data_IF_494665246396
#
_entry.id   IF_494665246396
#
_cell.length_a   1.000
_cell.length_b   1.000
_cell.length_c   1.000
_cell.angle_alpha   90.00
_cell.angle_beta   90.00
_cell.angle_gamma   90.00
#
_symmetry.space_group_name_H-M   'P 1'
#
loop_
_entity.id
_entity.type
_entity.pdbx_description
1 polymer ?
#
# COMPACT_ATOMS: atom_id res chain seq x y z
N UNK A 1 10.40 31.23 9.99
CA UNK A 1 10.15 31.68 8.28
C UNK A 1 10.49 29.91 7.85
N UNK A 2 9.59 29.50 6.78
CA UNK A 2 9.53 28.77 5.98
C UNK A 2 10.68 28.87 5.09
N UNK A 3 11.69 27.75 5.44
CA UNK A 3 12.72 27.54 4.16
C UNK A 3 12.28 26.35 2.97
N UNK A 4 11.96 27.23 2.27
CA UNK A 4 10.92 26.77 0.91
C UNK A 4 12.29 26.36 -0.37
N UNK A 5 12.46 25.54 -0.57
CA UNK A 5 13.72 25.39 -1.74
C UNK A 5 13.03 24.12 -2.72
N UNK A 6 13.54 24.70 -3.82
CA UNK A 6 13.18 24.33 -5.16
C UNK A 6 14.23 22.98 -5.41
N UNK A 7 13.58 22.20 -5.98
CA UNK A 7 14.57 20.58 -6.45
C UNK A 7 14.09 20.23 -7.66
N UNK A 8 15.08 19.22 -8.73
CA UNK A 8 14.97 18.65 -9.84
C UNK A 8 14.52 17.51 -9.84
N UNK A 9 13.31 17.07 -9.82
CA UNK A 9 13.08 15.87 -10.26
C UNK A 9 13.45 15.12 -11.38
N UNK A 10 13.51 13.93 -11.00
CA UNK A 10 13.90 13.03 -12.08
C UNK A 10 12.27 12.88 -12.98
N UNK A 11 12.64 13.12 -14.93
CA UNK A 11 11.98 12.74 -15.62
C UNK A 11 10.53 11.67 -15.45
N UNK A 12 11.43 10.73 -15.25
CA UNK A 12 9.97 9.90 -14.26
C UNK A 12 8.95 10.01 -13.77
N UNK A 13 9.73 11.01 -12.21
CA UNK A 13 8.57 11.11 -11.34
C UNK A 13 7.91 12.58 -11.82
N UNK A 14 8.44 13.01 -12.55
CA UNK A 14 7.43 14.21 -13.17
C UNK A 14 6.27 13.62 -14.10
N UNK A 15 6.51 12.94 -14.96
CA UNK A 15 5.94 11.96 -15.87
C UNK A 15 4.37 11.19 -14.86
N UNK A 16 4.85 10.83 -13.79
CA UNK A 16 4.40 9.91 -12.92
C UNK A 16 3.30 10.61 -12.14
N UNK A 17 3.67 11.62 -11.67
CA UNK A 17 2.54 13.14 -11.23
C UNK A 17 2.35 13.88 -12.25
N UNK A 18 2.27 13.94 -13.46
CA UNK A 18 1.57 14.62 -14.21
C UNK A 18 2.12 16.06 -14.15
N UNK A 19 2.93 16.34 -13.53
CA UNK A 19 3.34 17.36 -13.06
C UNK A 19 5.07 18.07 -13.94
N UNK A 20 5.75 19.44 -13.37
CA UNK A 20 6.42 20.32 -13.58
C UNK A 20 7.62 19.34 -13.31
N UNK A 21 9.39 19.26 -14.01
CA UNK A 21 10.41 18.68 -13.58
C UNK A 21 11.08 18.96 -12.07
N UNK A 22 9.95 19.98 -11.46
CA UNK A 22 10.38 20.80 -10.85
C UNK A 22 9.58 20.19 -9.07
N UNK A 23 9.89 20.34 -7.89
CA UNK A 23 9.25 20.00 -6.62
C UNK A 23 9.75 21.02 -5.78
N UNK A 24 8.75 21.34 -5.01
CA UNK A 24 9.00 22.36 -3.77
C UNK A 24 8.66 21.70 -2.56
N UNK A 25 9.78 21.71 -1.36
CA UNK A 25 9.91 21.27 -0.03
C UNK A 25 10.12 22.35 0.79
N UNK A 26 8.94 21.76 1.93
CA UNK A 26 9.46 22.96 3.19
C UNK A 26 10.85 22.42 3.75
N UNK A 27 12.10 22.56 4.13
CA UNK A 27 13.00 21.69 4.20
C UNK A 27 12.99 22.09 6.06
N UNK A 28 12.49 22.81 6.54
CA UNK A 28 12.25 23.45 7.92
C UNK A 28 11.39 22.56 8.62
N UNK A 29 10.09 22.28 7.70
CA UNK A 29 8.96 21.23 8.15
C UNK A 29 9.42 19.79 8.08
N UNK A 30 10.25 19.20 7.15
CA UNK A 30 10.81 18.46 7.11
C UNK A 30 11.86 17.51 8.10
N UNK A 31 12.65 18.32 8.28
CA UNK A 31 13.51 18.33 9.43
C UNK A 31 12.47 18.30 10.62
N UNK A 32 11.85 18.87 10.92
CA UNK A 32 10.62 19.17 12.48
C UNK A 32 9.92 17.55 12.17
N UNK A 33 9.31 17.20 11.45
CA UNK A 33 9.17 15.55 11.05
C UNK A 33 9.92 14.33 11.78
N UNK A 34 11.49 14.96 11.25
CA UNK A 34 12.34 13.57 11.38
C UNK A 34 13.47 14.32 11.99
N UNK A 35 13.27 14.75 13.05
CA UNK A 35 14.56 15.28 13.58
C UNK A 35 16.00 14.53 14.36
N UNK A 36 14.91 13.30 14.33
CA UNK A 36 16.30 11.92 14.68
C UNK A 36 17.43 11.12 13.16
N UNK A 37 16.03 11.78 12.31
CA UNK A 37 16.85 11.38 10.98
C UNK A 37 18.17 11.87 10.26
N UNK A 38 18.19 13.42 10.43
CA UNK A 38 18.71 14.56 9.40
C UNK A 38 19.62 15.28 10.83
N UNK A 39 20.87 15.65 10.69
CA UNK A 39 21.40 16.33 11.26
C UNK A 39 21.17 17.96 11.08
N UNK A 40 20.79 18.17 10.12
CA UNK A 40 20.52 19.42 9.67
C UNK A 40 19.32 19.91 8.54
N UNK A 41 19.39 20.78 7.63
CA UNK A 41 18.03 21.88 6.97
C UNK A 41 18.97 21.09 5.50
N UNK A 42 20.74 21.04 5.88
CA UNK A 42 21.53 21.04 4.46
C UNK A 42 21.40 19.09 4.37
N UNK A 43 21.30 18.38 5.34
CA UNK A 43 21.26 16.73 4.87
C UNK A 43 19.88 16.55 4.85
N UNK A 44 18.74 16.44 5.21
CA UNK A 44 17.72 16.85 4.36
C UNK A 44 17.50 17.02 2.98
N UNK A 45 17.91 18.09 2.42
CA UNK A 45 18.12 19.11 0.89
C UNK A 45 19.15 17.71 0.29
N UNK A 46 19.91 17.53 0.97
CA UNK A 46 21.19 16.66 0.20
C UNK A 46 20.39 14.88 0.09
N UNK A 47 19.77 14.67 1.11
CA UNK A 47 18.92 13.07 0.90
C UNK A 47 18.00 13.51 -0.08
N UNK A 48 17.39 14.78 -0.26
CA UNK A 48 16.23 14.60 -1.26
C UNK A 48 16.96 14.66 -2.91
N UNK A 49 17.85 15.82 -2.71
CA UNK A 49 18.39 15.58 -4.07
C UNK A 49 19.16 14.25 -4.61
N UNK A 50 19.64 13.57 -4.20
CA UNK A 50 20.24 12.31 -3.96
C UNK A 50 19.15 11.48 -4.32
N UNK A 51 17.49 11.13 -3.42
CA UNK A 51 17.21 10.25 -4.17
C UNK A 51 15.76 11.21 -5.76
N UNK A 52 15.88 12.22 -5.43
CA UNK A 52 14.80 13.05 -6.23
C UNK A 52 15.37 12.98 -7.70
N UNK A 53 16.91 13.19 -8.07
CA UNK A 53 16.97 13.54 -9.66
C UNK A 53 17.60 12.33 -9.98
N UNK A 54 18.12 11.54 -9.52
CA UNK A 54 18.12 9.57 -9.58
C UNK A 54 16.98 8.46 -9.00
N UNK A 55 16.59 8.49 -9.35
CA UNK A 55 15.90 7.60 -7.89
C UNK A 55 16.13 5.99 -8.82
N UNK A 56 15.86 5.19 -7.90
CA UNK A 56 16.12 3.82 -8.09
C UNK A 56 15.00 2.80 -8.03
N UNK A 57 14.01 3.57 -7.29
CA UNK A 57 12.54 3.04 -6.89
C UNK A 57 11.10 4.04 -7.39
N UNK A 58 10.42 4.13 -7.99
CA UNK A 58 9.55 4.57 -8.25
C UNK A 58 8.47 3.88 -8.33
N UNK A 59 7.42 4.55 -6.88
CA UNK A 59 5.93 3.16 -6.94
C UNK A 59 4.75 4.91 -6.54
N UNK A 60 3.55 4.37 -6.78
CA UNK A 60 2.36 4.68 -6.00
C UNK A 60 2.85 4.84 -4.57
N UNK A 61 2.34 5.48 -3.67
CA UNK A 61 3.23 5.60 -2.45
C UNK A 61 2.40 4.42 -1.24
N UNK A 62 2.57 3.58 -1.13
CA UNK A 62 2.22 1.81 0.08
C UNK A 62 1.16 2.50 1.11
N UNK A 63 1.54 3.95 1.41
CA UNK A 63 0.80 4.04 3.11
C UNK A 63 -0.24 4.82 2.98
N UNK A 64 -0.50 5.36 1.51
CA UNK A 64 -1.90 5.80 1.70
C UNK A 64 -3.01 4.63 0.77
N UNK A 65 -4.36 4.86 1.11
CA UNK A 65 -5.10 3.99 0.93
C UNK A 65 -5.35 4.07 -1.02
N UNK A 66 -5.58 3.19 -1.57
CA UNK A 66 -5.70 3.19 -2.60
C UNK A 66 -7.48 4.25 -3.40
N UNK A 67 -7.44 5.01 -2.58
CA UNK A 67 -8.41 6.19 -2.95
C UNK A 67 -7.82 7.47 -3.05
N UNK A 68 -6.72 7.48 -2.01
CA UNK A 68 -5.99 8.51 -1.92
C UNK A 68 -5.05 8.92 -2.63
N UNK A 69 -4.09 7.37 -3.04
CA UNK A 69 -2.82 7.51 -3.52
C UNK A 69 -2.55 8.00 -5.51
N UNK A 70 -3.54 8.26 -5.89
CA UNK A 70 -3.41 8.78 -7.06
C UNK A 70 -2.68 9.41 -7.62
N UNK A 71 -2.26 10.68 -6.61
CA UNK A 71 -1.26 12.17 -7.17
C UNK A 71 -0.06 11.42 -5.99
N UNK A 72 -0.05 10.37 -5.73
CA UNK A 72 0.99 10.82 -4.50
C UNK A 72 2.47 9.08 -5.26
N UNK A 73 3.29 9.58 -5.08
CA UNK A 73 4.34 8.83 -5.87
C UNK A 73 5.64 9.06 -4.61
N UNK A 74 5.79 7.73 -3.98
CA UNK A 74 7.12 7.29 -3.48
C UNK A 74 8.45 6.98 -4.19
N UNK A 75 9.40 7.85 -4.07
CA UNK A 75 10.77 7.48 -4.58
C UNK A 75 11.51 7.67 -3.52
N UNK A 76 12.53 6.13 -4.01
CA UNK A 76 13.54 5.79 -2.78
C UNK A 76 15.06 5.32 -3.67
N UNK A 77 16.04 5.34 -2.61
CA UNK A 77 17.47 5.36 -3.69
C UNK A 77 18.23 5.18 -2.41
N UNK A 78 19.13 4.06 -2.47
CA UNK A 78 19.98 3.44 -1.31
C UNK A 78 21.08 4.86 -1.37
N UNK A 79 21.49 5.23 -0.12
CA UNK A 79 22.60 6.26 0.64
C UNK A 79 23.54 5.64 0.50
N UNK A 80 23.52 4.27 1.43
CA UNK A 80 25.13 3.49 1.65
C UNK A 80 24.24 1.73 1.53
N UNK A 81 25.11 0.93 2.12
CA UNK A 81 24.94 -0.51 2.71
C UNK A 81 23.93 -0.71 3.84
N UNK A 82 23.85 0.40 4.24
CA UNK A 82 22.82 0.47 5.88
C UNK A 82 21.75 0.85 5.67
N UNK A 83 21.71 1.94 4.63
CA UNK A 83 20.57 3.48 5.04
C UNK A 83 20.37 3.71 3.46
N UNK A 84 19.22 3.76 3.14
CA UNK A 84 18.18 4.01 1.81
C UNK A 84 17.70 5.68 2.36
N UNK A 85 17.21 6.43 1.52
CA UNK A 85 16.47 7.79 1.27
C UNK A 85 15.13 6.92 0.49
N UNK A 86 13.87 7.52 1.44
CA UNK A 86 12.97 7.67 0.76
C UNK A 86 12.30 9.29 1.08
N UNK A 87 11.73 9.47 -0.24
CA UNK A 87 10.65 10.99 -0.55
C UNK A 87 9.38 10.59 -1.19
N UNK A 88 8.78 11.42 -0.40
CA UNK A 88 6.98 11.16 -0.83
C UNK A 88 6.86 12.44 -1.80
N UNK A 89 6.20 12.49 -2.70
CA UNK A 89 6.11 13.67 -3.55
C UNK A 89 4.86 13.34 -3.76
N UNK A 90 3.67 14.89 -4.11
CA UNK A 90 2.32 15.11 -4.78
C UNK A 90 2.20 15.60 -6.00
N UNK A 91 1.37 15.51 -6.39
CA UNK A 91 0.77 17.02 -7.52
C UNK A 91 -0.59 17.63 -6.85
N UNK A 92 -0.16 18.76 -6.24
CA UNK A 92 -1.41 19.67 -5.77
C UNK A 92 -1.51 20.83 -6.91
N UNK A 93 -2.61 20.56 -7.52
CA UNK A 93 -3.10 21.41 -8.43
C UNK A 93 -2.02 22.22 -9.06
N UNK A 94 -1.11 21.37 -10.17
CA UNK A 94 -0.17 20.90 -11.36
C UNK A 94 1.26 21.55 -10.49
N UNK A 95 1.47 21.79 -9.22
CA UNK A 95 2.79 22.22 -8.35
C UNK A 95 2.91 20.70 -7.83
N UNK A 96 4.62 20.11 -7.70
CA UNK A 96 4.91 19.11 -7.28
C UNK A 96 5.22 19.38 -6.02
N UNK A 97 4.65 19.15 -4.23
CA UNK A 97 5.38 18.88 -3.44
C UNK A 97 5.82 18.09 -2.92
N UNK A 98 7.28 18.03 -2.44
CA UNK A 98 8.18 17.41 -1.37
C UNK A 98 7.14 17.34 -0.08
N UNK A 99 6.28 16.21 0.34
CA UNK A 99 5.81 16.54 2.13
C UNK A 99 5.81 15.41 2.71
N UNK A 100 7.27 14.32 2.22
CA UNK A 100 7.92 13.61 3.22
C UNK A 100 9.34 12.91 2.48
N UNK A 101 9.98 12.77 3.72
CA UNK A 101 11.55 12.82 3.14
C UNK A 101 11.68 12.40 4.48
N UNK A 102 12.76 10.75 4.31
CA UNK A 102 13.41 10.32 5.57
C UNK A 102 14.64 9.47 5.59
N UNK A 103 15.24 8.83 6.25
CA UNK A 103 16.91 7.93 6.00
C UNK A 103 16.53 6.23 6.32
N UNK A 104 15.76 5.32 5.83
CA UNK A 104 15.34 4.42 6.64
C UNK A 104 16.17 3.27 6.51
N UNK A 105 15.96 1.94 7.12
CA UNK A 105 17.45 0.42 6.80
C UNK A 105 17.08 0.46 5.60
N UNK A 106 17.87 -0.10 5.30
CA UNK A 106 17.94 -1.07 3.68
C UNK A 106 17.85 -1.95 3.69
N UNK A 107 16.78 -3.06 4.82
CA UNK A 107 15.77 -3.29 4.65
C UNK A 107 14.33 -3.62 4.36
N UNK A 108 13.94 -1.80 4.43
CA UNK A 108 13.18 -1.36 3.91
C UNK A 108 13.20 -1.02 2.08
N UNK A 109 14.36 -0.76 1.68
CA UNK A 109 14.31 -1.00 0.20
C UNK A 109 14.24 -2.39 -0.38
N UNK A 110 15.16 -3.51 0.12
CA UNK A 110 14.56 -4.65 -0.60
C UNK A 110 12.61 -4.89 -0.49
N UNK A 111 11.49 -4.34 0.73
CA UNK A 111 10.87 -4.80 1.03
C UNK A 111 10.20 -3.41 -0.16
N UNK A 112 10.46 -2.59 -0.91
CA UNK A 112 10.35 -1.82 -1.94
C UNK A 112 10.34 -2.12 -3.06
N UNK A 113 11.83 -3.02 -3.54
CA UNK A 113 11.98 -3.80 -4.49
C UNK A 113 10.91 -4.67 -4.88
N UNK A 114 10.43 -5.67 -3.80
CA UNK A 114 9.54 -7.06 -3.60
C UNK A 114 8.37 -6.15 -4.35
N UNK A 115 7.93 -4.96 -3.21
CA UNK A 115 6.49 -4.95 -3.98
C UNK A 115 5.86 -4.42 -5.16
N UNK A 116 7.37 -3.25 -5.80
CA UNK A 116 7.40 -3.03 -7.02
C UNK A 116 7.45 -4.18 -8.50
N UNK A 117 8.09 -5.24 -8.12
CA UNK A 117 7.51 -6.36 -8.85
C UNK A 117 6.38 -6.98 -8.91
N UNK A 118 5.99 -7.04 -7.89
CA UNK A 118 4.30 -7.60 -7.40
C UNK A 118 3.03 -7.13 -8.24
N UNK A 119 3.59 -5.46 -8.68
CA UNK A 119 2.20 -4.61 -9.51
C UNK A 119 2.40 -4.71 -11.17
N UNK A 120 3.30 -5.73 -11.25
CA UNK A 120 3.95 -6.33 -12.82
C UNK A 120 3.59 -7.96 -13.59
N UNK A 121 2.81 -8.41 -12.62
CA UNK A 121 2.98 -9.55 -13.09
C UNK A 121 1.35 -10.28 -12.06
N UNK A 122 0.60 -11.03 -13.15
CA UNK A 122 -0.06 -11.89 -12.55
C UNK A 122 -0.20 -13.15 -12.33
N UNK A 123 1.21 -13.66 -11.74
CA UNK A 123 1.28 -14.82 -11.01
C UNK A 123 0.70 -14.82 -9.91
N UNK A 124 -0.30 -16.26 -10.44
CA UNK A 124 -0.99 -17.22 -9.86
C UNK A 124 -0.19 -18.24 -9.04
N UNK A 125 -0.60 -18.55 -8.05
CA UNK A 125 0.55 -19.32 -6.83
C UNK A 125 1.91 -18.45 -6.52
N UNK A 126 2.16 -18.48 -5.36
CA UNK A 126 2.63 -19.73 -3.90
C UNK A 126 1.57 -19.43 -2.87
N UNK A 127 0.50 -19.72 -2.46
CA UNK A 127 0.43 -20.32 -1.20
C UNK A 127 1.35 -21.25 -0.58
N UNK A 128 2.10 -20.46 0.59
CA UNK A 128 2.81 -20.97 1.32
C UNK A 128 2.63 -22.07 2.22
N UNK A 129 2.94 -23.33 1.99
CA UNK A 129 2.68 -24.45 2.78
C UNK A 129 3.79 -24.36 3.89
N UNK A 130 3.30 -24.25 5.03
CA UNK A 130 3.75 -24.36 6.56
C UNK A 130 3.92 -26.08 6.58
N UNK A 131 4.91 -26.70 6.37
CA UNK A 131 4.88 -28.33 6.42
C UNK A 131 4.88 -28.75 7.96
N UNK A 132 4.68 -30.14 7.65
CA UNK A 132 4.09 -31.22 8.58
C UNK A 132 5.36 -31.47 9.65
N UNK A 133 5.05 -31.61 10.96
CA UNK A 133 6.31 -31.69 12.05
C UNK A 133 6.23 -32.16 13.58
N UNK A 134 4.79 -32.40 13.83
CA UNK A 134 4.94 -33.05 15.78
C UNK A 134 3.85 -34.10 15.65
N UNK A 135 3.61 -35.42 15.30
CA UNK A 135 2.84 -37.12 15.60
C UNK A 135 3.34 -36.91 17.13
N UNK A 136 2.48 -37.04 18.02
CA UNK A 136 2.58 -37.36 19.07
C UNK A 136 1.25 -38.31 19.82
N UNK A 137 1.63 -39.90 19.47
CA UNK A 137 0.83 -40.80 20.37
C UNK A 137 0.78 -41.03 21.43
N UNK A 138 -0.41 -40.71 21.98
CA UNK A 138 -0.67 -42.07 23.40
C UNK A 138 -1.38 -41.20 23.87
N UNK A 139 -2.71 -41.31 24.52
CA UNK A 139 -3.15 -43.03 24.59
C UNK A 139 -4.38 -43.19 25.39
N UNK A 140 -5.95 -42.77 25.38
CA UNK A 140 -6.70 -43.87 26.11
C UNK A 140 -8.06 -43.00 25.72
N UNK A 141 -9.21 -43.91 25.97
CA UNK A 141 -10.62 -44.03 25.67
C UNK A 141 -11.19 -43.70 25.70
N UNK A 142 -12.42 -43.25 25.85
CA UNK A 142 -13.80 -43.43 26.10
C UNK A 142 -14.90 -43.16 24.54
N UNK A 143 -15.78 -44.28 24.25
CA UNK A 143 -17.13 -44.31 23.85
C UNK A 143 -18.20 -43.14 23.44
N UNK A 144 -18.59 -43.18 22.33
CA UNK A 144 -19.28 -44.29 21.77
C UNK A 144 -19.26 -43.44 19.94
N UNK A 145 -20.25 -43.72 19.29
CA UNK A 145 -21.31 -44.49 18.78
C UNK A 145 -21.39 -45.03 17.43
N UNK A 146 -22.18 -45.70 16.61
CA UNK A 146 -21.54 -46.06 15.26
C UNK A 146 -22.60 -45.09 14.31
N UNK A 147 -21.96 -44.64 12.95
CA UNK A 147 -22.79 -44.23 11.90
C UNK A 147 -22.95 -44.98 11.16
N UNK A 148 -24.47 -44.31 10.64
CA UNK A 148 -25.20 -44.69 9.60
C UNK A 148 -25.28 -43.60 8.44
N UNK A 149 -25.16 -43.97 7.54
CA UNK A 149 -25.29 -43.13 6.15
C UNK A 149 -26.93 -43.17 6.14
N UNK A 150 -27.70 -42.15 5.19
CA UNK A 150 -29.02 -42.16 4.90
C UNK A 150 -28.72 -40.95 3.30
N UNK A 151 -29.22 -42.02 2.32
CA UNK A 151 -28.94 -41.28 1.43
C UNK A 151 -30.38 -41.76 0.56
N UNK A 152 -31.53 -41.11 0.86
CA UNK A 152 -32.24 -41.44 -0.27
C UNK A 152 -33.43 -39.86 -0.14
N UNK A 153 -33.70 -39.48 -0.94
CA UNK A 153 -35.22 -39.19 -1.92
C UNK A 153 -35.75 -37.17 -1.84
N UNK A 154 -35.73 -36.74 -2.60
CA UNK A 154 -36.35 -35.77 -2.91
C UNK A 154 -38.13 -35.70 -1.96
N UNK A 155 -38.72 -34.74 -1.10
CA UNK A 155 -39.75 -34.69 -0.91
C UNK A 155 -40.30 -32.88 -1.37
N UNK A 156 -41.07 -32.66 -2.06
CA UNK A 156 -41.34 -31.25 -2.87
C UNK A 156 -42.40 -30.65 -1.59
N UNK A 157 -41.36 -29.15 -1.33
CA UNK A 157 -41.78 -28.27 -0.58
C UNK A 157 -42.70 -27.55 -1.46
N UNK A 158 -44.43 -27.38 -0.97
CA UNK A 158 -45.39 -26.53 -1.44
C UNK A 158 -45.60 -25.32 -0.05
N UNK A 159 -45.04 -24.45 -0.54
CA UNK A 159 -45.29 -22.87 0.21
C UNK A 159 -47.01 -23.04 -0.03
N UNK A 160 -47.47 -22.81 0.98
CA UNK A 160 -48.17 -22.37 1.39
C UNK A 160 -49.22 -21.35 1.95
N UNK A 161 -49.67 -20.78 1.11
CA UNK A 161 -50.50 -19.08 1.46
C UNK A 161 -49.31 -17.94 2.36
N UNK A 162 -49.62 -16.90 2.36
CA UNK A 162 -50.75 -16.01 1.65
C UNK A 162 -50.55 -14.73 1.11
N UNK A 163 -50.66 -14.50 -0.61
CA UNK A 163 -50.28 -13.23 -0.85
C UNK A 163 -51.38 -12.39 -0.25
N UNK A 164 -51.37 -11.42 0.08
CA UNK A 164 -51.80 -9.96 0.25
C UNK A 164 -51.58 -8.65 -0.89
N UNK A 165 -52.40 -8.52 -1.76
CA UNK A 165 -52.47 -7.65 -2.98
C UNK A 165 -52.76 -6.35 -2.01
N UNK A 166 -52.08 -5.24 -2.96
CA UNK A 166 -52.93 -4.23 -2.46
C UNK A 166 -52.65 -3.52 -3.83
N UNK A 167 -53.70 -3.04 -4.29
CA UNK A 167 -54.13 -1.96 -5.67
C UNK A 167 -54.12 -1.09 -5.15
N UNK A 168 -53.73 0.25 -5.94
CA UNK A 168 -54.22 1.37 -5.94
C UNK A 168 -54.73 2.41 -5.50
N UNK A 169 -53.85 3.47 -5.79
CA UNK A 169 -54.53 5.02 -5.16
C UNK A 169 -53.81 5.81 -6.66
N UNK A 170 -54.95 6.11 -7.09
CA UNK A 170 -54.82 7.35 -8.04
C UNK A 170 -54.39 8.36 -7.42
N UNK A 171 -53.16 9.40 -8.75
CA UNK A 171 -53.73 10.69 -8.03
C UNK A 171 -53.26 11.43 -9.68
N UNK A 172 -54.20 12.08 -10.11
CA UNK A 172 -54.57 12.81 -11.41
C UNK A 172 -54.24 13.97 -10.65
N UNK A 173 -53.31 14.98 -11.40
CA UNK A 173 -53.89 15.83 -12.64
C UNK A 173 -52.26 16.46 -13.67
#
# INVERSE_FOLDING_TARGET
>A
MSDLEIFQIAGAIALALKGEKEAIADVELLLKRHPEMFENAKDVVNTINKVVSEPEIIMDNPSVSKYKSKNEILSAKKIDDKKMGDVAIRNDNGTNVIFHANKKKISEFKRLEAKQQTVGSPNSYTQAQSLDGLVQKNSSSVVSEPIIPQNSEKKTFKPTGKYKSFQGKDIEK
#
